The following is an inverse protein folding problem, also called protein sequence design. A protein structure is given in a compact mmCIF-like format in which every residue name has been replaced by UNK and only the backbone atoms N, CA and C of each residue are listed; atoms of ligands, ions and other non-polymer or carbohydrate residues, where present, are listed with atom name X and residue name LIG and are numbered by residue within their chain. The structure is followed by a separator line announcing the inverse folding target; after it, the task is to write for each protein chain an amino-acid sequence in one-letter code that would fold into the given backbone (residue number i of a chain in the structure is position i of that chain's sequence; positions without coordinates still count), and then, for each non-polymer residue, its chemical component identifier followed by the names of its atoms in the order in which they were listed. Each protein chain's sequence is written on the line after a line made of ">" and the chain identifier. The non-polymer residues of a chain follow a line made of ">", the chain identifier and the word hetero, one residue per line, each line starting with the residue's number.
data_IF_378189697865
#
_entry.id   IF_378189697865
#
_cell.length_a   1.000
_cell.length_b   1.000
_cell.length_c   1.000
_cell.angle_alpha   90.00
_cell.angle_beta   90.00
_cell.angle_gamma   90.00
#
_symmetry.space_group_name_H-M   'P 1'
#
loop_
_entity.id
_entity.type
_entity.pdbx_description
1 polymer ?
#
# COMPACT_ATOMS: atom_id res chain seq x y z
N UNK A 1 14.67 -0.86 0.32
CA UNK A 1 13.45 0.06 -0.64
C UNK A 1 12.80 -0.74 -1.50
N UNK A 2 13.80 -1.38 -2.54
CA UNK A 2 13.48 -1.83 -3.26
C UNK A 2 12.70 -3.31 -3.40
N UNK A 3 12.68 -3.62 -2.45
CA UNK A 3 12.25 -4.59 -2.06
C UNK A 3 10.43 -4.52 -1.66
N UNK A 4 10.28 -3.70 -0.78
CA UNK A 4 9.32 -3.15 -0.38
C UNK A 4 8.19 -2.11 -0.28
N UNK A 5 9.15 -1.10 -1.56
CA UNK A 5 8.24 -0.57 -2.43
C UNK A 5 6.90 -0.97 -3.09
N UNK A 6 5.83 -0.25 -3.29
CA UNK A 6 4.76 -1.37 -3.74
C UNK A 6 4.96 -0.99 -5.59
N UNK A 7 5.80 -0.27 -6.11
CA UNK A 7 6.17 -0.18 -7.20
C UNK A 7 7.83 -1.23 -7.33
N UNK A 8 8.20 -0.73 -6.93
CA UNK A 8 9.43 -1.73 -7.35
C UNK A 8 9.66 -3.49 -6.81
N UNK A 9 8.77 -3.59 -5.58
CA UNK A 9 8.74 -5.00 -5.06
C UNK A 9 7.89 -5.83 -5.86
N UNK A 10 6.92 -5.46 -6.58
CA UNK A 10 6.41 -6.08 -7.02
C UNK A 10 6.29 -7.59 -7.86
N UNK A 11 5.92 -8.68 -7.47
CA UNK A 11 6.24 -9.74 -7.83
C UNK A 11 6.39 -10.63 -9.10
N UNK A 12 5.66 -9.33 -10.19
CA UNK A 12 6.31 -9.35 -11.28
C UNK A 12 7.41 -9.12 -11.96
N UNK A 13 8.23 -8.10 -11.13
CA UNK A 13 9.49 -7.35 -11.75
C UNK A 13 10.51 -8.82 -11.12
N UNK A 14 11.28 -9.49 -11.95
CA UNK A 14 11.89 -10.12 -11.81
C UNK A 14 13.47 -9.96 -10.54
N UNK A 15 14.16 -10.52 -10.13
CA UNK A 15 15.05 -10.04 -8.79
C UNK A 15 16.19 -9.32 -9.07
N UNK A 16 16.58 -10.08 -10.44
CA UNK A 16 17.57 -9.85 -11.38
C UNK A 16 17.45 -8.53 -11.60
N UNK A 17 16.38 -8.23 -11.95
CA UNK A 17 16.01 -6.48 -12.48
C UNK A 17 16.23 -5.46 -11.45
N UNK A 18 15.52 -5.61 -10.23
CA UNK A 18 15.58 -4.89 -8.93
C UNK A 18 16.98 -4.81 -8.47
N UNK A 19 17.74 -5.65 -8.71
CA UNK A 19 19.14 -5.64 -8.00
C UNK A 19 19.90 -4.48 -9.38
N UNK A 20 19.96 -4.88 -10.37
CA UNK A 20 20.71 -3.78 -11.52
C UNK A 20 20.02 -2.56 -10.89
N UNK A 21 18.99 -2.22 -10.77
CA UNK A 21 17.94 -1.22 -10.65
C UNK A 21 18.65 -0.76 -9.15
N UNK A 22 18.99 -1.64 -8.19
CA UNK A 22 19.36 -1.01 -7.15
C UNK A 22 21.09 -0.59 -7.11
N UNK A 23 21.74 -1.15 -7.65
CA UNK A 23 23.45 -1.17 -8.30
C UNK A 23 23.20 0.49 -9.03
N UNK A 24 22.45 0.61 -10.34
CA UNK A 24 22.30 1.67 -10.63
C UNK A 24 22.22 2.87 -10.10
N UNK A 25 21.13 2.95 -9.07
CA UNK A 25 20.67 3.97 -8.05
C UNK A 25 22.34 4.26 -7.66
N UNK A 26 22.31 2.96 -6.41
CA UNK A 26 23.48 2.81 -5.74
C UNK A 26 24.95 3.84 -6.22
N UNK A 27 25.02 3.54 -7.74
CA UNK A 27 26.01 4.01 -8.54
C UNK A 27 25.75 6.07 -8.69
N UNK A 28 24.61 6.51 -8.77
CA UNK A 28 23.89 7.87 -9.14
C UNK A 28 24.32 8.47 -7.71
N UNK A 29 24.04 7.85 -6.70
CA UNK A 29 24.19 8.25 -5.87
C UNK A 29 25.00 8.05 -4.74
N UNK A 30 26.05 7.35 -4.84
CA UNK A 30 27.32 7.30 -4.08
C UNK A 30 28.40 9.02 -3.97
N UNK A 31 27.84 9.68 -5.08
CA UNK A 31 28.55 10.69 -5.20
C UNK A 31 28.07 12.16 -4.27
N UNK A 32 26.94 11.86 -3.88
CA UNK A 32 26.09 12.87 -2.82
C UNK A 32 26.32 12.13 -1.25
N UNK A 33 26.65 11.35 -1.16
CA UNK A 33 26.77 10.65 0.49
C UNK A 33 28.12 10.61 0.94
N UNK A 34 28.04 10.84 2.11
CA UNK A 34 29.14 11.24 2.70
C UNK A 34 29.97 9.37 3.20
N UNK A 35 30.96 9.19 3.36
CA UNK A 35 31.92 8.23 3.30
C UNK A 35 31.57 7.64 4.77
N UNK A 36 31.43 6.78 5.35
CA UNK A 36 31.48 5.89 6.81
C UNK A 36 33.05 6.18 7.31
N UNK A 37 32.78 6.23 8.32
CA UNK A 37 33.84 6.31 9.11
C UNK A 37 35.28 5.11 9.15
N UNK A 38 36.06 5.23 8.74
CA UNK A 38 37.15 4.00 8.45
C UNK A 38 37.31 3.25 9.53
N UNK A 39 37.56 3.65 10.96
CA UNK A 39 37.16 2.71 11.76
C UNK A 39 35.70 2.06 12.03
N UNK A 40 34.77 2.24 11.65
CA UNK A 40 33.46 1.56 11.60
C UNK A 40 33.67 0.25 10.72
N UNK A 41 34.14 0.24 9.22
CA UNK A 41 34.18 -0.14 8.18
C UNK A 41 35.24 -1.49 8.25
N UNK A 42 36.38 -1.31 9.01
CA UNK A 42 37.52 -1.87 9.31
C UNK A 42 37.22 -3.00 10.51
N UNK A 43 35.83 -3.00 11.26
CA UNK A 43 35.34 -4.14 12.03
C UNK A 43 34.79 -5.19 11.11
N UNK A 44 34.90 -6.45 10.98
CA UNK A 44 33.87 -7.08 10.40
C UNK A 44 32.56 -6.55 10.81
N UNK A 45 31.93 -6.67 12.05
CA UNK A 45 31.11 -6.76 12.93
C UNK A 45 30.44 -5.39 12.68
N UNK A 46 31.25 -4.50 12.43
CA UNK A 46 30.48 -2.95 12.58
C UNK A 46 30.22 -2.85 11.09
N UNK A 47 30.29 -3.27 10.06
CA UNK A 47 30.42 -3.61 8.83
C UNK A 47 28.69 -4.02 8.45
N UNK A 48 28.66 -5.56 9.01
CA UNK A 48 27.47 -5.92 9.23
C UNK A 48 26.51 -5.05 9.92
N UNK A 49 26.66 -4.54 11.18
CA UNK A 49 25.83 -3.43 11.50
C UNK A 49 25.38 -2.10 10.96
N UNK A 50 26.25 -1.92 10.32
CA UNK A 50 25.99 -0.77 9.05
C UNK A 50 25.01 -1.06 8.10
N UNK A 51 25.64 -2.44 7.98
CA UNK A 51 24.64 -2.69 6.42
C UNK A 51 23.37 -3.26 6.74
N UNK A 52 22.89 -3.78 8.02
CA UNK A 52 21.60 -3.86 8.49
C UNK A 52 20.86 -2.74 9.02
N UNK A 53 21.61 -1.70 9.56
CA UNK A 53 20.60 -0.31 9.81
C UNK A 53 20.46 -0.19 8.05
N UNK A 54 20.96 0.45 7.48
CA UNK A 54 20.65 0.95 6.21
C UNK A 54 19.80 0.29 5.38
N UNK A 55 19.50 -1.07 5.32
CA UNK A 55 19.11 -2.37 4.76
C UNK A 55 17.28 -1.95 5.70
N UNK A 56 17.18 -2.02 7.18
CA UNK A 56 15.91 -1.68 7.74
C UNK A 56 15.42 0.04 7.16
N UNK A 57 16.11 1.00 7.37
CA UNK A 57 16.11 2.27 6.93
C UNK A 57 14.93 2.35 5.92
N UNK A 58 16.08 1.73 4.59
CA UNK A 58 15.63 1.80 3.48
C UNK A 58 14.18 0.82 3.44
N UNK A 59 13.88 -0.26 4.23
CA UNK A 59 13.19 -1.25 4.32
C UNK A 59 11.43 -0.33 5.15
N UNK A 60 11.90 0.66 5.76
CA UNK A 60 10.95 1.68 6.95
C UNK A 60 9.99 2.69 5.77
N UNK A 61 11.26 2.90 4.64
CA UNK A 61 10.98 4.05 4.03
C UNK A 61 9.83 3.57 3.05
N UNK A 62 10.13 2.08 2.41
CA UNK A 62 9.35 1.57 1.49
C UNK A 62 8.13 1.03 2.26
N UNK A 63 7.74 0.59 3.83
CA UNK A 63 6.73 0.19 4.12
C UNK A 63 5.74 1.84 4.24
N UNK A 64 6.42 2.63 4.27
CA UNK A 64 5.15 4.28 4.12
C UNK A 64 4.56 3.89 3.44
N UNK A 65 5.18 3.80 2.03
CA UNK A 65 4.52 3.93 0.70
C UNK A 65 3.36 2.61 0.80
N UNK A 66 3.99 1.48 1.20
CA UNK A 66 3.27 0.14 0.92
C UNK A 66 2.07 0.51 2.14
N UNK A 67 1.84 0.86 3.23
CA UNK A 67 0.59 1.29 3.89
C UNK A 67 -0.68 2.12 2.68
N UNK A 68 -0.01 3.40 2.44
CA UNK A 68 -1.06 3.85 1.05
C UNK A 68 -1.43 2.90 0.30
N UNK A 69 -0.68 1.57 -0.61
CA UNK A 69 -1.22 0.71 -0.99
C UNK A 69 -2.07 -0.23 -0.46
N UNK A 70 -1.78 -0.67 0.99
CA UNK A 70 -2.51 -1.38 1.27
C UNK A 70 -3.88 -0.55 1.85
N UNK A 71 -4.17 0.22 2.12
CA UNK A 71 -5.49 1.05 2.50
C UNK A 71 -6.34 1.51 1.45
N UNK A 72 -6.11 1.68 0.15
CA UNK A 72 -6.33 1.48 -1.38
C UNK A 72 -7.24 0.13 -1.58
N UNK A 73 -6.16 -1.03 -1.43
CA UNK A 73 -6.33 -2.35 -1.37
C UNK A 73 -7.14 -2.86 -0.18
N UNK A 74 -7.56 -2.70 0.63
CA UNK A 74 -8.36 -3.03 1.57
C UNK A 74 -9.81 -2.05 1.18
N UNK A 75 -9.72 -1.03 0.85
CA UNK A 75 -11.04 -0.39 0.31
C UNK A 75 -11.58 -1.28 -0.72
N UNK A 76 -11.19 -1.48 -2.04
CA UNK A 76 -11.42 -2.44 -2.91
C UNK A 76 -11.64 -3.80 -2.48
N UNK A 77 -11.03 -4.76 -1.29
CA UNK A 77 -11.30 -5.53 -1.23
C UNK A 77 -12.91 -5.53 0.17
N UNK A 78 -13.31 -4.51 0.30
CA UNK A 78 -14.35 -4.64 1.01
C UNK A 78 -15.42 -4.14 0.18
N UNK A 79 -15.53 -3.74 -1.07
CA UNK A 79 -16.03 -3.64 -2.23
C UNK A 79 -16.11 -5.04 -3.20
N UNK A 80 -15.73 -6.01 -3.28
CA UNK A 80 -15.69 -6.99 -3.51
C UNK A 80 -16.35 -8.03 -3.00
N UNK A 81 -15.59 -7.78 -1.67
CA UNK A 81 -16.31 -8.36 -0.96
C UNK A 81 -17.94 -8.69 -0.58
N UNK A 82 -18.19 -7.24 -0.72
CA UNK A 82 -19.90 -6.88 -0.54
C UNK A 82 -20.75 -7.09 -1.78
N UNK A 83 -19.93 -7.05 -2.87
CA UNK A 83 -20.75 -7.90 -4.15
C UNK A 83 -20.68 -9.10 -4.11
N UNK A 84 -20.89 -9.93 -3.38
CA UNK A 84 -20.77 -11.41 -3.40
C UNK A 84 -19.31 -11.96 -4.12
N UNK A 85 -18.39 -11.24 -4.66
CA UNK A 85 -17.77 -11.85 -5.27
C UNK A 85 -16.62 -12.94 -4.61
N UNK A 86 -16.57 -12.99 -3.68
CA UNK A 86 -15.76 -13.71 -2.61
C UNK A 86 -16.75 -15.27 -2.41
N UNK A 87 -17.94 -15.67 -3.33
CA UNK A 87 -18.40 -17.01 -2.97
C UNK A 87 -17.97 -17.77 -4.06
N UNK A 88 -17.14 -16.54 -5.56
CA UNK A 88 -17.35 -17.63 -6.70
C UNK A 88 -15.27 -17.82 -6.08
N UNK A 89 -14.85 -17.39 -5.38
CA UNK A 89 -14.04 -18.27 -4.76
C UNK A 89 -14.17 -19.53 -4.14
N UNK A 90 -15.52 -20.15 -4.02
CA UNK A 90 -15.77 -21.19 -3.06
C UNK A 90 -16.03 -22.35 -4.78
N UNK A 91 -16.51 -21.72 -5.82
CA UNK A 91 -16.34 -22.27 -6.73
C UNK A 91 -15.53 -23.28 -7.94
N UNK A 92 -14.07 -22.02 -7.40
CA UNK A 92 -12.98 -22.71 -8.11
C UNK A 92 -12.14 -23.20 -7.22
N UNK A 93 -11.93 -23.67 -6.34
CA UNK A 93 -11.20 -24.24 -5.78
C UNK A 93 -9.25 -24.75 -6.57
N UNK A 94 -9.56 -25.38 -8.11
CA UNK A 94 -8.41 -25.55 -8.89
C UNK A 94 -7.32 -24.53 -8.71
N UNK A 95 -7.39 -23.37 -8.85
CA UNK A 95 -6.91 -22.05 -9.27
C UNK A 95 -6.47 -21.61 -8.03
N UNK A 96 -6.56 -22.02 -6.70
CA UNK A 96 -6.13 -21.56 -5.76
C UNK A 96 -6.04 -20.08 -5.19
N UNK A 97 -6.48 -19.04 -6.29
CA UNK A 97 -7.07 -18.33 -6.59
C UNK A 97 -7.83 -17.23 -5.70
N UNK A 98 -7.31 -16.84 -4.50
CA UNK A 98 -8.15 -16.45 -3.61
C UNK A 98 -8.19 -14.44 -3.92
N UNK A 99 -8.42 -14.03 -5.26
CA UNK A 99 -7.82 -12.81 -5.69
C UNK A 99 -8.94 -12.39 -5.92
N UNK A 100 -9.79 -11.57 -5.55
CA UNK A 100 -10.84 -10.51 -5.81
C UNK A 100 -10.48 -9.68 -7.12
N UNK A 101 -10.68 -10.07 -8.19
CA UNK A 101 -10.66 -9.54 -9.43
C UNK A 101 -10.75 -8.14 -9.91
N UNK A 102 -12.16 -7.78 -8.91
CA UNK A 102 -12.33 -5.91 -8.89
C UNK A 102 -11.14 -5.50 -8.69
N UNK A 103 -10.65 -6.11 -7.01
CA UNK A 103 -9.40 -5.30 -6.46
C UNK A 103 -8.68 -5.32 -6.99
N UNK A 104 -8.28 -6.15 -7.27
CA UNK A 104 -6.86 -6.33 -8.58
C UNK A 104 -7.00 -5.29 -9.28
N UNK A 105 -8.37 -5.63 -10.46
CA UNK A 105 -8.46 -3.56 -11.59
C UNK A 105 -8.08 -2.78 -10.51
N UNK A 106 -8.92 -2.56 -9.47
CA UNK A 106 -8.65 -1.00 -8.85
C UNK A 106 -7.11 -0.58 -8.09
N UNK A 107 -6.73 -1.81 -7.90
CA UNK A 107 -5.36 -1.62 -7.61
C UNK A 107 -4.27 -0.97 -8.93
N UNK A 108 -4.65 -1.99 -9.82
CA UNK A 108 -3.43 -1.65 -10.93
C UNK A 108 -4.18 -0.34 -11.57
N UNK A 109 -5.50 0.29 -11.26
CA UNK A 109 -5.58 1.72 -11.82
C UNK A 109 -5.07 2.61 -10.66
N UNK A 110 -5.44 2.42 -9.40
CA UNK A 110 -4.13 3.04 -8.64
C UNK A 110 -3.17 2.95 -8.99
N UNK A 111 -2.14 2.01 -8.91
CA UNK A 111 -0.68 1.54 -9.48
C UNK A 111 -0.36 2.89 -10.29
N UNK A 112 -1.02 2.67 -11.93
CA UNK A 112 -0.93 3.95 -12.85
C UNK A 112 -0.97 4.96 -12.24
N UNK A 113 -2.20 5.64 -11.55
CA UNK A 113 -2.28 7.06 -11.28
C UNK A 113 -0.99 7.22 -10.52
N UNK A 114 -0.73 6.26 -9.29
CA UNK A 114 0.46 6.92 -8.81
C UNK A 114 1.70 6.97 -9.31
N UNK A 115 2.02 6.44 -10.80
CA UNK A 115 3.16 6.36 -11.64
C UNK A 115 2.94 7.35 -12.76
N UNK A 116 1.54 8.53 -12.60
CA UNK A 116 1.57 9.44 -13.40
C UNK A 116 1.54 10.75 -12.56
N UNK A 117 1.46 10.48 -11.50
CA UNK A 117 1.64 11.42 -10.24
C UNK A 117 3.02 11.97 -9.85
N UNK A 118 3.86 10.93 -10.36
CA UNK A 118 5.22 10.90 -9.86
C UNK A 118 5.63 10.64 -8.28
N UNK A 119 4.58 9.12 -8.02
CA UNK A 119 4.83 8.91 -6.76
C UNK A 119 6.43 8.27 -6.74
N UNK A 120 6.75 7.91 -7.54
CA UNK A 120 8.22 7.03 -7.62
C UNK A 120 9.45 7.90 -7.17
N UNK A 121 9.06 9.21 -7.61
CA UNK A 121 9.54 10.37 -7.41
C UNK A 121 10.15 10.38 -5.94
N UNK A 122 8.68 11.00 -5.26
CA UNK A 122 8.81 11.15 -4.01
C UNK A 122 9.40 9.86 -3.47
N UNK A 123 9.06 8.86 -3.69
CA UNK A 123 9.91 7.62 -3.01
C UNK A 123 11.79 7.90 -3.13
N UNK A 124 12.48 8.28 -4.11
CA UNK A 124 13.35 8.20 -4.57
C UNK A 124 14.18 9.69 -4.13
N UNK A 125 13.32 10.85 -3.61
CA UNK A 125 13.52 11.97 -3.30
C UNK A 125 13.59 11.79 -1.78
N UNK A 126 12.70 10.88 -0.69
CA UNK A 126 13.10 10.14 0.48
C UNK A 126 14.39 9.67 0.82
N UNK A 127 14.56 8.63 -0.22
CA UNK A 127 15.44 7.59 -0.08
C UNK A 127 16.87 8.35 -0.44
N UNK A 128 16.83 9.65 -1.24
CA UNK A 128 18.25 10.77 -1.04
C UNK A 128 18.14 11.20 0.08
N UNK A 129 17.19 11.72 0.64
CA UNK A 129 16.87 12.61 1.56
C UNK A 129 17.67 11.72 2.81
N UNK A 130 17.39 10.56 2.87
CA UNK A 130 17.53 9.69 3.85
C UNK A 130 18.90 9.50 4.24
N UNK A 131 19.94 9.51 3.16
CA UNK A 131 21.53 10.05 3.13
C UNK A 131 22.11 10.93 3.99
N UNK A 132 21.32 11.84 4.08
CA UNK A 132 22.18 13.36 4.49
C UNK A 132 21.08 13.66 6.11
N UNK A 133 19.89 12.78 6.16
CA UNK A 133 19.20 13.15 7.47
C UNK A 133 19.56 11.89 8.59
N UNK A 134 20.03 10.92 7.95
CA UNK A 134 20.20 9.69 9.45
C UNK A 134 21.96 8.91 9.27
N UNK A 135 22.05 9.08 10.35
CA UNK A 135 23.60 8.70 10.85
C UNK A 135 23.59 7.47 10.06
N UNK A 136 25.18 7.61 9.78
CA UNK A 136 25.63 5.83 9.12
C UNK A 136 25.66 5.24 10.65
N UNK A 137 24.38 4.12 9.59
CA UNK A 137 25.09 3.15 11.30
C UNK A 137 24.69 3.58 12.40
N UNK A 138 23.67 4.10 12.45
CA UNK A 138 23.43 4.92 13.87
C UNK A 138 21.81 5.94 13.84
N UNK A 139 20.68 5.23 12.92
CA UNK A 139 19.60 5.59 13.10
C UNK A 139 18.85 5.31 14.44
N UNK A 140 18.01 5.73 15.18
CA UNK A 140 17.33 5.40 16.22
C UNK A 140 16.18 4.57 15.89
N UNK A 141 16.56 2.80 15.97
CA UNK A 141 15.76 2.32 15.57
C UNK A 141 14.79 1.53 16.48
N UNK A 142 14.99 2.35 17.44
CA UNK A 142 14.00 1.70 18.85
C UNK A 142 12.72 2.64 18.31
N UNK A 143 13.22 4.02 18.56
CA UNK A 143 11.99 4.81 18.08
C UNK A 143 10.93 4.72 16.92
N UNK A 144 11.67 3.87 15.72
CA UNK A 144 11.23 3.67 14.48
C UNK A 144 10.43 2.87 14.27
N UNK A 145 9.87 1.37 15.26
CA UNK A 145 9.19 0.57 15.47
C UNK A 145 7.85 0.97 16.14
N UNK A 146 8.02 1.35 17.14
CA UNK A 146 6.52 2.43 17.46
C UNK A 146 6.03 3.36 16.45
N UNK A 147 6.78 4.23 15.79
CA UNK A 147 6.38 5.16 14.56
C UNK A 147 5.78 4.48 13.43
N UNK A 148 6.21 3.34 13.32
CA UNK A 148 5.87 2.92 12.49
C UNK A 148 4.36 2.10 12.47
N UNK A 149 4.22 1.71 13.48
CA UNK A 149 3.00 0.84 14.20
C UNK A 149 2.04 1.98 14.30
N UNK A 150 2.24 3.25 14.76
CA UNK A 150 0.74 4.14 14.47
C UNK A 150 0.63 4.78 13.02
N UNK A 151 1.94 4.70 12.11
CA UNK A 151 1.64 4.77 10.20
C UNK A 151 0.77 3.70 11.03
N UNK A 152 0.50 2.48 10.40
CA UNK A 152 -0.01 1.12 10.36
C UNK A 152 -1.15 1.62 10.90
N UNK A 153 -1.62 2.12 11.85
CA UNK A 153 -2.58 2.60 12.55
C UNK A 153 -3.99 3.52 11.62
N UNK A 154 -2.86 4.54 10.88
CA UNK A 154 -3.33 5.46 10.16
C UNK A 154 -3.96 4.97 8.63
N UNK A 155 -3.25 3.64 8.62
CA UNK A 155 -3.74 2.99 7.17
C UNK A 155 -4.79 2.80 7.66
N UNK A 156 -5.30 1.72 9.10
CA UNK A 156 -6.64 1.26 8.99
C UNK A 156 -7.95 2.03 8.67
N UNK A 157 -7.42 3.85 9.50
CA UNK A 157 -8.53 5.19 9.18
C UNK A 157 -8.66 5.12 7.78
N UNK A 158 -7.24 5.26 7.08
CA UNK A 158 -7.48 5.50 5.81
C UNK A 158 -8.10 4.71 4.79
N UNK A 159 -7.97 3.22 5.00
CA UNK A 159 -8.64 2.34 4.32
C UNK A 159 -10.21 2.11 5.12
N UNK A 160 -10.58 2.51 6.02
CA UNK A 160 -11.99 2.29 6.47
C UNK A 160 -12.30 3.59 5.91
N UNK A 161 -12.26 5.26 5.91
CA UNK A 161 -12.67 6.28 5.06
C UNK A 161 -12.90 6.07 3.89
N UNK A 162 -12.13 5.46 3.06
CA UNK A 162 -12.15 4.58 2.06
C UNK A 162 -13.21 3.77 1.39
N UNK A 163 -13.47 2.67 2.36
CA UNK A 163 -14.28 1.96 1.74
C UNK A 163 -15.81 1.98 2.79
N UNK A 164 -15.74 3.48 3.56
CA UNK A 164 -16.93 3.80 4.12
C UNK A 164 -18.84 4.03 3.19
N UNK A 165 -18.32 4.73 1.76
CA UNK A 165 -19.24 4.91 1.35
C UNK A 165 -19.26 3.62 0.82
N UNK A 166 -18.94 2.43 0.58
CA UNK A 166 -19.19 0.94 -0.06
C UNK A 166 -20.32 0.41 1.43
N UNK A 167 -19.81 0.57 2.54
CA UNK A 167 -19.71 -0.19 3.68
C UNK A 167 -21.80 0.39 3.85
N UNK A 168 -21.53 1.29 3.81
CA UNK A 168 -22.97 2.33 3.67
C UNK A 168 -23.92 2.12 2.92
N UNK A 169 -23.47 2.38 1.88
CA UNK A 169 -24.40 1.34 0.59
C UNK A 169 -25.47 0.10 0.48
N UNK A 170 -23.81 -0.59 0.88
CA UNK A 170 -24.49 -1.84 1.08
C UNK A 170 -25.22 -2.54 2.47
N UNK A 171 -24.93 -1.67 3.22
CA UNK A 171 -25.79 -1.74 4.61
C UNK A 171 -27.05 -1.84 4.04
N UNK A 172 -27.39 -0.70 3.31
CA UNK A 172 -28.98 -0.11 3.00
C UNK A 172 -29.14 -0.78 2.31
N UNK A 173 -28.59 -1.65 1.06
CA UNK A 173 -29.50 -2.45 0.06
C UNK A 173 -29.89 -4.30 1.26
N UNK A 174 -28.26 -4.28 2.06
CA UNK A 174 -29.06 -5.55 3.17
C UNK A 174 -30.16 -5.30 3.44
N UNK A 175 -30.10 -4.16 4.44
CA UNK A 175 -32.07 -3.27 5.25
C UNK A 175 -33.16 -3.45 4.10
N UNK A 176 -32.57 -3.08 3.17
CA UNK A 176 -34.41 -3.13 1.95
C UNK A 176 -34.16 -4.28 1.80
N UNK A 177 -33.33 -5.20 1.04
CA UNK A 177 -33.50 -6.39 0.87
C UNK A 177 -34.11 -7.81 2.21
N UNK A 178 -33.71 -7.54 3.44
CA UNK A 178 -34.56 -7.65 4.48
C UNK A 178 -35.39 -7.64 4.99
N UNK A 179 -35.95 -6.53 4.44
CA UNK A 179 -37.77 -5.53 4.71
C UNK A 179 -38.54 -6.72 3.45
N UNK A 180 -37.80 -6.67 1.88
CA UNK A 180 -38.10 -7.68 1.11
C UNK A 180 -38.45 -8.37 0.83
N UNK A 181 -37.92 -9.33 2.05
CA UNK A 181 -37.81 -10.67 2.75
C UNK A 181 -39.01 -11.01 3.23
N UNK A 182 -39.76 -9.55 4.24
CA UNK A 182 -40.71 -9.95 4.87
C UNK A 182 -42.07 -9.34 4.14
N UNK A 183 -42.10 -9.02 3.43
CA UNK A 183 -43.02 -8.46 2.11
C UNK A 183 -43.27 -9.85 1.19
N UNK A 184 -42.16 -10.40 0.61
CA UNK A 184 -42.67 -11.25 0.15
C UNK A 184 -41.83 -12.92 -0.05
N UNK A 185 -42.63 -13.35 0.87
CA UNK A 185 -41.49 -14.60 1.74
C UNK A 185 -41.39 -15.91 0.50
N UNK A 186 -41.85 -16.22 -0.57
CA UNK A 186 -41.45 -17.35 -1.56
C UNK A 186 -40.62 -16.24 -2.44
N UNK A 187 -40.13 -15.40 -2.57
CA UNK A 187 -38.78 -14.63 -3.40
C UNK A 187 -37.46 -15.17 -2.80
N UNK A 188 -36.71 -15.90 -3.72
CA UNK A 188 -35.39 -16.38 -3.44
C UNK A 188 -34.59 -15.28 -3.75
N UNK A 189 -34.52 -14.63 -2.89
CA UNK A 189 -33.58 -13.15 -2.00
C UNK A 189 -31.87 -13.65 -2.81
N UNK A 190 -31.49 -14.82 -2.64
CA UNK A 190 -30.07 -14.77 -2.80
C UNK A 190 -30.26 -15.09 -4.97
N UNK A 191 -30.70 -15.51 -5.47
CA UNK A 191 -31.05 -15.33 -6.49
C UNK A 191 -31.42 -13.99 -7.16
N UNK A 192 -32.07 -13.19 -6.49
CA UNK A 192 -32.61 -11.82 -6.52
C UNK A 192 -31.48 -10.57 -5.93
N UNK A 193 -31.07 -10.94 -5.13
CA UNK A 193 -29.87 -10.25 -4.27
C UNK A 193 -28.37 -9.75 -5.09
N UNK A 194 -28.37 -11.24 -5.26
CA UNK A 194 -26.72 -11.14 -6.42
C UNK A 194 -26.59 -10.26 -7.26
N UNK A 195 -27.57 -10.21 -8.21
CA UNK A 195 -27.45 -9.12 -9.38
C UNK A 195 -27.45 -7.63 -9.16
N UNK A 196 -28.19 -7.74 -8.30
CA UNK A 196 -28.56 -6.42 -7.83
C UNK A 196 -27.00 -5.37 -7.01
N UNK A 197 -26.44 -6.53 -6.22
CA UNK A 197 -25.16 -6.26 -5.06
C UNK A 197 -23.74 -5.94 -6.36
N UNK A 198 -24.32 -6.72 -7.46
CA UNK A 198 -23.48 -6.51 -8.71
C UNK A 198 -23.40 -5.36 -9.60
N UNK A 199 -24.60 -5.20 -9.62
CA UNK A 199 -24.86 -4.04 -10.87
C UNK A 199 -24.58 -2.64 -9.83
N UNK A 200 -24.66 -2.50 -8.60
CA UNK A 200 -24.42 -1.31 -7.35
C UNK A 200 -23.06 -1.02 -7.06
N UNK A 201 -22.25 -2.36 -6.94
CA UNK A 201 -21.16 -2.44 -6.40
C UNK A 201 -19.98 -2.28 -7.72
N UNK A 202 -20.66 -2.83 -8.98
CA UNK A 202 -19.70 -2.33 -10.14
C UNK A 202 -20.24 -0.50 -10.32
N UNK A 203 -21.14 0.06 -10.14
CA UNK A 203 -21.20 1.51 -10.22
C UNK A 203 -20.05 2.52 -9.19
N UNK A 204 -20.65 1.82 -7.89
CA UNK A 204 -19.57 2.07 -6.88
C UNK A 204 -18.22 2.21 -7.26
N UNK A 205 -17.75 1.04 -7.98
CA UNK A 205 -16.43 0.66 -8.29
C UNK A 205 -16.06 1.93 -9.32
N UNK A 206 -16.69 2.41 -10.46
CA UNK A 206 -16.50 3.39 -11.40
C UNK A 206 -16.15 4.95 -10.58
N UNK A 207 -17.47 5.10 -9.68
CA UNK A 207 -17.18 6.36 -9.04
C UNK A 207 -16.19 5.99 -8.03
N UNK A 208 -15.94 5.31 -7.16
CA UNK A 208 -14.38 5.12 -6.69
C UNK A 208 -13.35 5.60 -7.60
N UNK A 209 -13.23 5.08 -8.71
CA UNK A 209 -12.06 5.36 -9.83
C UNK A 209 -12.15 6.77 -9.70
N UNK A 210 -13.70 7.50 -10.55
CA UNK A 210 -13.68 8.91 -10.69
C UNK A 210 -12.81 9.57 -9.22
N UNK A 211 -13.30 9.34 -8.16
CA UNK A 211 -13.01 9.90 -7.19
C UNK A 211 -11.20 9.72 -6.35
N UNK A 212 -11.14 8.92 -7.26
CA UNK A 212 -8.77 8.08 -6.96
C UNK A 212 -8.63 9.54 -7.51
N UNK A 213 -8.52 10.30 -8.58
CA UNK A 213 -8.03 11.19 -9.51
C UNK A 213 -7.64 12.53 -8.50
N UNK A 214 -8.94 12.93 -8.08
CA UNK A 214 -8.73 13.79 -6.75
C UNK A 214 -7.89 13.53 -5.28
N UNK A 215 -8.80 12.21 -5.24
CA UNK A 215 -7.83 12.35 -4.04
C UNK A 215 -6.52 11.57 -3.90
N UNK A 216 -5.89 11.16 -5.00
CA UNK A 216 -4.77 10.33 -5.02
C UNK A 216 -3.72 11.44 -4.91
N UNK A 217 -3.53 12.87 -5.67
CA UNK A 217 -2.23 13.65 -4.76
C UNK A 217 -2.66 14.11 -3.65
N UNK A 218 -3.68 13.86 -2.83
CA UNK A 218 -3.44 13.96 -1.40
C UNK A 218 -2.93 13.03 -0.74
N UNK A 219 -3.23 11.71 -1.02
CA UNK A 219 -2.67 10.53 -0.22
C UNK A 219 -1.57 10.55 -0.42
N UNK A 220 -0.92 10.69 -2.03
CA UNK A 220 0.53 10.87 -2.24
C UNK A 220 1.00 11.87 -1.22
N UNK A 221 0.87 12.82 -1.51
CA UNK A 221 1.54 13.92 -0.53
C UNK A 221 1.45 13.73 0.96
N UNK A 222 0.87 13.35 1.59
CA UNK A 222 0.56 12.58 2.75
C UNK A 222 1.78 11.72 2.91
N UNK A 223 1.98 10.48 2.25
CA UNK A 223 2.84 9.64 1.94
C UNK A 223 4.41 10.34 1.95
N UNK A 224 4.50 11.55 1.33
CA UNK A 224 5.99 12.15 1.35
C UNK A 224 6.01 12.76 2.58
N UNK A 225 5.21 13.75 3.29
CA UNK A 225 5.07 13.96 5.08
C UNK A 225 5.75 12.73 5.53
N UNK A 226 4.56 11.58 5.52
CA UNK A 226 5.05 10.35 6.28
C UNK A 226 6.61 10.06 6.33
N UNK A 227 7.12 9.87 5.16
CA UNK A 227 8.36 9.75 4.63
C UNK A 227 9.19 10.94 5.32
N UNK A 228 8.64 12.07 5.67
CA UNK A 228 9.85 12.89 6.31
C UNK A 228 9.72 12.79 7.65
N UNK A 229 8.47 12.33 8.07
CA UNK A 229 8.38 12.51 9.83
C UNK A 229 8.97 11.13 10.13
N UNK A 230 9.05 10.29 9.28
CA UNK A 230 9.94 8.63 9.72
C UNK A 230 11.38 9.25 9.94
N UNK A 231 12.19 9.90 9.13
CA UNK A 231 13.20 10.15 8.79
C UNK A 231 13.87 11.42 9.94
N UNK A 232 12.39 12.03 10.47
CA UNK A 232 13.30 12.68 11.65
C UNK A 232 12.98 12.32 13.01
N UNK A 233 12.49 10.69 13.06
CA UNK A 233 12.38 9.94 13.99
C UNK A 233 13.62 8.98 13.98
N UNK A 234 13.87 9.02 12.61
CA UNK A 234 15.11 7.90 12.79
C UNK A 234 16.59 8.91 13.16
N UNK A 235 16.48 10.21 12.37
CA UNK A 235 17.21 10.96 13.03
C UNK A 235 17.97 11.56 14.72
N UNK A 236 16.60 11.32 15.46
CA UNK A 236 16.37 11.21 17.11
C UNK A 236 17.35 10.48 17.85
#
# INVERSE_FOLDING_TARGET
>A
MMTAAPFFGHKSIPVKVRLLLAILLSWVVVGFVTPPSAQLIARPLGLVVAIAAEALTGIAIGFTAQFLFWGVQYAADVLGFQMGLAMAQVFDPTTNANTNPLGRILMWVFLMIFILLDGQHILLEGLVFSFGAVPIAGGNLEATGPHLLTMAGGLFSTGLRLASPFMVTFFLVESAMGIFARVVPQADLFSLGMPIKLLIGLSLAVLFIQNLGPLAPELIGRMGDDIISLLAVLRS
#
